data_IF_406384788757
#
_entry.id   IF_406384788757
#
_cell.length_a   1.000
_cell.length_b   1.000
_cell.length_c   1.000
_cell.angle_alpha   90.00
_cell.angle_beta   90.00
_cell.angle_gamma   90.00
#
_symmetry.space_group_name_H-M   'P 1'
#
loop_
_entity.id
_entity.type
_entity.pdbx_description
1 polymer ?
#
# COMPACT_ATOMS: atom_id res chain seq x y z
N UNK A 1 -30.11 -25.20 -33.71
CA UNK A 1 -30.12 -25.22 -32.58
C UNK A 1 -28.24 -24.65 -32.40
N UNK A 2 -27.84 -23.79 -32.90
CA UNK A 2 -26.20 -22.94 -32.35
C UNK A 2 -25.89 -22.98 -30.99
N UNK A 3 -25.29 -23.97 -30.51
CA UNK A 3 -24.60 -23.66 -29.23
C UNK A 3 -23.76 -22.60 -29.24
N UNK A 4 -23.90 -21.07 -28.75
CA UNK A 4 -23.05 -20.08 -28.44
C UNK A 4 -22.15 -20.62 -27.55
N UNK A 5 -20.55 -20.48 -28.08
CA UNK A 5 -19.49 -21.20 -27.31
C UNK A 5 -18.87 -20.05 -26.46
N UNK A 6 -19.83 -19.49 -24.96
CA UNK A 6 -19.55 -18.74 -24.12
C UNK A 6 -18.06 -19.12 -23.41
N UNK A 7 -17.36 -18.75 -24.22
CA UNK A 7 -15.71 -18.35 -24.04
C UNK A 7 -15.69 -17.62 -22.35
N UNK A 8 -16.28 -18.11 -21.54
CA UNK A 8 -15.83 -17.72 -20.29
C UNK A 8 -14.35 -17.83 -20.16
N UNK A 9 -13.85 -16.70 -20.63
CA UNK A 9 -12.31 -16.52 -20.05
C UNK A 9 -12.42 -15.87 -18.82
N UNK A 10 -12.24 -16.67 -17.85
CA UNK A 10 -12.17 -16.73 -16.07
C UNK A 10 -11.33 -15.27 -16.33
N UNK A 11 -11.55 -14.24 -15.94
CA UNK A 11 -10.47 -13.26 -15.73
C UNK A 11 -9.62 -13.25 -14.56
N UNK A 12 -8.50 -13.71 -15.10
CA UNK A 12 -7.14 -13.82 -14.24
C UNK A 12 -6.72 -12.54 -13.26
N UNK A 13 -6.67 -13.70 -12.28
CA UNK A 13 -6.75 -12.66 -10.77
C UNK A 13 -5.08 -12.79 -10.43
N UNK A 14 -4.79 -11.14 -9.65
CA UNK A 14 -3.64 -11.20 -9.11
C UNK A 14 -3.80 -10.52 -7.91
N UNK A 15 -3.00 -10.88 -7.02
CA UNK A 15 -3.32 -10.72 -5.40
C UNK A 15 -1.91 -10.04 -4.93
N UNK A 16 -1.80 -8.90 -4.61
CA UNK A 16 -1.00 -7.94 -4.43
C UNK A 16 -1.05 -7.78 -2.57
N UNK A 17 0.58 -7.89 -2.17
CA UNK A 17 0.69 -7.05 -1.07
C UNK A 17 1.79 -6.34 -1.24
N UNK A 18 1.38 -5.30 -0.13
CA UNK A 18 2.43 -4.03 0.66
C UNK A 18 2.23 -4.59 2.46
N UNK A 19 3.51 -4.19 2.65
CA UNK A 19 4.02 -4.57 4.26
C UNK A 19 5.15 -3.40 4.74
N UNK A 20 5.32 -2.82 4.83
CA UNK A 20 6.78 -2.55 5.82
C UNK A 20 6.68 -3.12 6.79
N UNK A 21 8.11 -4.03 7.12
CA UNK A 21 8.15 -5.00 7.72
C UNK A 21 8.72 -4.22 9.33
N UNK A 22 9.14 -3.48 8.80
CA UNK A 22 10.00 -2.72 9.98
C UNK A 22 11.25 -3.18 10.11
N UNK A 23 12.25 -2.72 9.83
CA UNK A 23 13.67 -2.92 9.98
C UNK A 23 14.43 -3.35 11.52
N UNK A 24 15.08 -4.09 11.21
CA UNK A 24 15.73 -4.74 12.87
C UNK A 24 17.36 -4.10 13.09
N UNK A 25 16.87 -3.16 14.33
CA UNK A 25 17.84 -2.58 14.79
C UNK A 25 19.11 -3.33 15.34
N UNK A 26 19.04 -4.68 15.36
CA UNK A 26 19.89 -5.59 16.45
C UNK A 26 20.73 -6.18 15.12
N UNK A 27 21.54 -5.59 14.60
CA UNK A 27 22.24 -6.46 13.24
C UNK A 27 23.13 -7.05 13.31
N UNK A 28 23.46 -7.58 14.96
CA UNK A 28 24.11 -9.03 15.40
C UNK A 28 23.89 -9.94 15.97
N UNK A 29 22.54 -9.76 16.07
CA UNK A 29 21.72 -10.85 16.56
C UNK A 29 21.88 -12.00 15.14
N UNK A 30 22.65 -12.98 14.99
CA UNK A 30 22.75 -14.50 13.90
C UNK A 30 21.74 -15.17 14.32
N UNK A 31 20.45 -14.73 14.23
CA UNK A 31 18.98 -16.04 14.81
C UNK A 31 19.44 -17.11 13.82
N UNK A 32 19.43 -18.57 13.17
CA UNK A 32 19.14 -19.35 12.35
C UNK A 32 17.69 -18.90 12.23
N UNK A 33 17.19 -18.81 10.47
CA UNK A 33 16.05 -18.59 9.95
C UNK A 33 15.07 -19.16 10.75
N UNK A 34 15.39 -20.57 10.82
CA UNK A 34 14.41 -21.93 11.69
C UNK A 34 14.55 -21.52 13.30
N UNK A 35 15.51 -20.74 13.95
CA UNK A 35 15.21 -20.56 15.22
C UNK A 35 13.49 -20.35 15.65
N UNK A 36 13.22 -21.25 16.69
CA UNK A 36 11.90 -21.25 17.16
C UNK A 36 12.05 -19.88 18.06
N UNK A 37 10.55 -18.99 17.69
CA UNK A 37 10.68 -18.33 18.94
C UNK A 37 10.85 -18.87 20.62
N UNK A 38 11.27 -17.72 21.45
CA UNK A 38 10.78 -17.99 22.67
C UNK A 38 9.97 -18.57 23.16
N UNK A 39 9.90 -19.62 24.08
CA UNK A 39 8.28 -20.51 24.38
C UNK A 39 8.70 -19.24 25.18
N UNK A 40 6.83 -19.12 25.77
CA UNK A 40 6.45 -17.99 26.84
C UNK A 40 5.87 -18.96 27.79
N UNK A 41 6.45 -18.72 29.23
CA UNK A 41 6.02 -19.41 30.45
C UNK A 41 4.48 -18.70 30.59
N UNK A 42 3.87 -17.81 29.94
CA UNK A 42 2.73 -17.37 29.48
C UNK A 42 1.90 -16.80 28.79
N UNK A 43 1.56 -17.48 27.89
CA UNK A 43 0.84 -17.39 26.65
C UNK A 43 -0.35 -16.37 26.75
N UNK A 44 -0.70 -16.33 28.19
CA UNK A 44 -2.33 -15.60 28.01
C UNK A 44 -1.94 -14.00 28.61
N UNK A 45 -0.78 -13.74 28.61
CA UNK A 45 -0.24 -12.57 29.55
C UNK A 45 0.03 -11.25 28.40
N UNK A 46 -1.20 -10.61 27.96
CA UNK A 46 -0.60 -9.55 26.79
C UNK A 46 -0.15 -8.64 27.23
N UNK A 47 0.26 -8.50 28.49
CA UNK A 47 1.44 -7.38 28.51
C UNK A 47 2.89 -7.07 28.49
N UNK A 48 3.09 -8.40 28.46
CA UNK A 48 4.32 -8.50 27.84
C UNK A 48 4.74 -8.03 26.44
N UNK A 49 4.08 -7.60 25.74
CA UNK A 49 4.35 -7.09 24.30
C UNK A 49 3.92 -5.67 23.81
N UNK A 50 4.12 -4.85 24.54
CA UNK A 50 3.73 -3.30 24.39
C UNK A 50 4.68 -2.51 23.78
N UNK A 51 5.82 -2.94 23.02
CA UNK A 51 6.74 -2.16 22.64
C UNK A 51 7.58 -3.13 21.21
N UNK A 52 8.11 -2.23 20.63
CA UNK A 52 8.87 -3.33 19.44
C UNK A 52 9.94 -4.49 19.81
N UNK A 53 9.32 -5.24 19.41
CA UNK A 53 9.97 -6.78 19.31
C UNK A 53 10.98 -6.88 18.68
N UNK A 54 12.27 -7.50 19.06
CA UNK A 54 13.30 -7.80 17.42
C UNK A 54 12.82 -8.47 16.56
N UNK A 55 13.09 -8.54 15.29
CA UNK A 55 12.66 -9.28 14.14
C UNK A 55 12.84 -11.11 14.30
N UNK A 56 13.67 -11.54 15.36
CA UNK A 56 13.89 -12.98 15.88
C UNK A 56 12.15 -13.70 16.48
N UNK A 57 11.96 -12.64 17.04
CA UNK A 57 10.26 -12.73 17.34
C UNK A 57 9.77 -12.50 16.66
N UNK A 58 9.22 -11.10 16.29
CA UNK A 58 8.65 -11.01 15.07
C UNK A 58 8.54 -11.50 13.34
N UNK A 59 9.29 -12.10 13.15
CA UNK A 59 9.14 -12.84 12.06
C UNK A 59 8.39 -13.90 11.68
N UNK A 60 8.19 -14.73 13.19
CA UNK A 60 7.29 -16.11 12.70
C UNK A 60 5.71 -15.71 12.59
N UNK A 61 5.37 -14.14 13.09
CA UNK A 61 3.85 -13.85 12.32
C UNK A 61 3.87 -13.08 10.93
N UNK A 62 4.86 -12.68 10.87
CA UNK A 62 5.05 -11.46 9.79
C UNK A 62 5.08 -13.13 8.44
N UNK A 63 5.64 -14.09 8.86
CA UNK A 63 5.17 -15.45 7.81
C UNK A 63 3.93 -16.10 7.95
N UNK A 64 3.56 -16.07 9.08
CA UNK A 64 2.07 -16.50 9.16
C UNK A 64 1.56 -15.91 8.27
N UNK A 65 1.45 -14.49 8.43
CA UNK A 65 0.54 -13.49 7.57
C UNK A 65 0.61 -13.38 5.91
N UNK A 66 2.14 -13.83 5.91
CA UNK A 66 2.46 -13.51 4.43
C UNK A 66 1.99 -15.03 3.45
N UNK A 67 2.03 -16.21 4.38
CA UNK A 67 1.68 -17.74 4.08
C UNK A 67 0.30 -17.36 3.85
N UNK A 68 -0.47 -16.64 5.11
CA UNK A 68 -2.16 -16.92 5.22
C UNK A 68 -2.78 -16.35 4.03
N UNK A 69 -1.83 -14.77 3.85
CA UNK A 69 -2.96 -14.46 2.41
C UNK A 69 -2.04 -14.65 1.01
N UNK A 70 -1.34 -15.45 1.11
CA UNK A 70 -0.49 -15.71 0.38
C UNK A 70 -0.88 -15.12 -1.39
N UNK A 71 -0.28 -13.79 -1.13
CA UNK A 71 -0.07 -12.82 -2.40
C UNK A 71 0.87 -13.51 -3.48
N UNK A 72 0.45 -12.88 -4.91
CA UNK A 72 1.36 -13.39 -6.11
C UNK A 72 2.63 -12.70 -5.91
N UNK A 73 2.22 -11.54 -5.63
CA UNK A 73 3.26 -9.87 -5.33
C UNK A 73 3.69 -9.91 -4.10
N UNK A 74 4.52 -9.71 -3.25
CA UNK A 74 4.59 -9.52 -1.90
C UNK A 74 5.51 -8.33 -2.02
N UNK A 75 5.16 -6.74 -1.89
CA UNK A 75 6.25 -5.75 -1.83
C UNK A 75 6.76 -5.53 -0.35
N UNK A 76 7.91 -5.90 0.39
CA UNK A 76 8.43 -4.99 1.67
C UNK A 76 8.98 -3.84 1.40
N UNK A 77 8.82 -3.25 2.48
CA UNK A 77 9.75 -2.03 2.61
C UNK A 77 10.17 -2.44 3.71
N UNK A 78 11.79 -1.57 4.62
CA UNK A 78 12.59 -1.61 5.36
C UNK A 78 13.36 -2.83 5.91
N UNK A 79 13.32 -4.09 5.01
CA UNK A 79 14.03 -5.06 5.67
C UNK A 79 15.48 -5.17 5.45
N UNK A 80 15.58 -5.30 6.39
CA UNK A 80 17.44 -5.06 6.05
C UNK A 80 18.21 -6.60 5.49
N UNK A 81 19.56 -6.86 5.18
CA UNK A 81 19.86 -7.88 4.57
C UNK A 81 19.45 -9.26 5.14
N UNK A 82 19.92 -9.52 6.79
CA UNK A 82 19.60 -10.74 7.37
C UNK A 82 18.18 -11.06 7.47
N UNK A 83 17.23 -9.79 7.55
CA UNK A 83 15.99 -10.25 7.21
C UNK A 83 15.32 -10.73 5.99
N UNK A 84 15.96 -9.67 4.76
CA UNK A 84 15.78 -10.86 3.58
C UNK A 84 16.10 -12.23 3.35
N UNK A 85 17.28 -12.41 3.84
CA UNK A 85 17.77 -13.92 3.54
C UNK A 85 16.70 -14.99 5.04
N UNK A 86 16.28 -14.45 6.01
CA UNK A 86 15.09 -15.09 6.68
C UNK A 86 14.08 -15.21 5.87
N UNK A 87 13.48 -13.94 5.60
CA UNK A 87 12.41 -14.36 4.62
C UNK A 87 12.42 -15.09 3.15
N UNK A 88 13.52 -15.08 2.40
CA UNK A 88 14.18 -16.07 1.58
C UNK A 88 14.28 -17.66 2.23
N UNK A 89 14.67 -17.93 3.12
CA UNK A 89 14.65 -19.13 3.82
C UNK A 89 13.85 -19.81 3.97
N UNK A 90 12.61 -18.90 4.67
CA UNK A 90 11.28 -19.45 5.02
C UNK A 90 10.27 -19.84 3.84
N UNK A 91 10.48 -18.50 3.02
CA UNK A 91 9.17 -18.96 1.56
C UNK A 91 9.87 -19.38 0.64
N UNK A 92 10.87 -20.34 0.92
CA UNK A 92 11.76 -20.78 -0.38
C UNK A 92 10.86 -21.47 -1.69
N UNK A 93 10.14 -22.43 -0.67
CA UNK A 93 8.68 -23.33 -1.01
C UNK A 93 8.27 -22.66 -2.76
N UNK A 94 7.51 -21.57 -2.40
CA UNK A 94 6.77 -20.94 -3.58
C UNK A 94 7.20 -19.50 -3.66
N UNK A 95 8.47 -18.68 -3.23
CA UNK A 95 8.69 -17.34 -2.94
C UNK A 95 10.42 -17.43 -4.06
N UNK A 96 10.46 -16.56 -5.06
CA UNK A 96 11.66 -16.07 -5.12
C UNK A 96 11.40 -14.56 -5.16
N UNK A 97 12.74 -13.72 -5.18
CA UNK A 97 12.53 -12.50 -4.97
C UNK A 97 13.49 -11.60 -5.06
N UNK A 98 13.65 -10.00 -6.11
CA UNK A 98 14.61 -9.09 -6.38
C UNK A 98 14.35 -8.08 -5.55
N UNK A 99 15.60 -7.09 -5.67
CA UNK A 99 15.89 -6.04 -4.50
C UNK A 99 17.06 -5.91 -4.50
N UNK A 100 17.68 -4.21 -3.94
CA UNK A 100 19.08 -4.22 -3.90
C UNK A 100 18.54 -3.43 -2.73
N UNK A 101 20.09 -3.19 -1.76
CA UNK A 101 20.16 -2.44 -0.52
C UNK A 101 20.03 -1.27 -0.74
N UNK A 102 19.96 -0.42 -0.48
CA UNK A 102 19.72 1.62 -0.76
C UNK A 102 20.99 1.89 -1.04
N UNK A 103 22.16 1.37 -0.11
CA UNK A 103 23.27 2.25 0.41
C UNK A 103 24.19 2.37 -0.56
N UNK A 104 24.53 0.64 -1.20
CA UNK A 104 25.37 0.23 -1.86
C UNK A 104 25.12 -0.74 -3.05
N UNK A 105 23.43 -0.34 -3.53
CA UNK A 105 22.86 -1.47 -4.50
C UNK A 105 23.30 -3.18 -4.63
N UNK A 106 23.85 -3.37 -3.50
CA UNK A 106 24.23 -4.80 -2.88
C UNK A 106 23.31 -5.05 -1.97
N UNK A 107 23.88 -5.18 -0.59
CA UNK A 107 23.62 -5.80 0.68
C UNK A 107 23.49 -4.58 1.55
N UNK A 108 23.75 -3.39 1.92
CA UNK A 108 23.60 -2.42 2.58
C UNK A 108 22.77 -1.62 2.73
N UNK A 109 22.06 -1.23 4.00
CA UNK A 109 20.80 -0.42 4.11
C UNK A 109 19.78 -1.21 4.33
N UNK A 110 18.41 -0.61 3.93
CA UNK A 110 17.43 -0.87 3.61
C UNK A 110 17.01 -1.31 2.51
N UNK A 111 15.94 -2.15 2.07
CA UNK A 111 15.44 -3.01 0.42
C UNK A 111 13.69 -2.60 0.64
N UNK A 112 13.82 -2.05 -0.46
CA UNK A 112 12.53 -2.53 -1.30
C UNK A 112 12.33 -3.72 -2.00
N UNK A 113 11.73 -4.33 -1.03
CA UNK A 113 12.39 -5.94 -2.15
C UNK A 113 10.73 -5.93 -2.55
N UNK A 114 11.00 -7.19 -3.56
CA UNK A 114 9.70 -7.95 -4.20
C UNK A 114 9.79 -9.20 -3.99
N UNK A 115 9.53 -10.15 -3.47
CA UNK A 115 8.79 -11.26 -3.62
C UNK A 115 7.90 -11.59 -4.39
N UNK A 116 7.57 -12.49 -5.15
CA UNK A 116 6.75 -13.54 -5.74
C UNK A 116 6.73 -14.74 -6.05
N UNK A 117 5.18 -15.06 -6.41
CA UNK A 117 5.19 -16.72 -6.33
C UNK A 117 5.96 -17.05 -7.89
N UNK A 118 6.64 -17.80 -7.94
CA UNK A 118 7.36 -18.83 -9.20
C UNK A 118 6.42 -19.31 -10.28
N UNK A 119 5.36 -19.63 -9.51
CA UNK A 119 4.62 -20.62 -10.23
C UNK A 119 3.43 -19.54 -10.94
N UNK A 120 3.43 -18.61 -10.53
CA UNK A 120 2.00 -17.64 -11.41
C UNK A 120 3.28 -16.65 -12.25
N UNK A 121 4.09 -16.47 -11.55
CA UNK A 121 5.00 -14.93 -12.44
C UNK A 121 6.44 -15.56 -12.72
N UNK A 122 7.11 -15.04 -14.00
CA UNK A 122 8.21 -15.28 -14.30
C UNK A 122 8.86 -13.44 -14.10
N UNK A 123 10.20 -13.29 -13.60
CA UNK A 123 10.41 -11.67 -14.00
C UNK A 123 10.94 -11.71 -15.12
N UNK A 124 10.64 -10.94 -16.15
CA UNK A 124 11.17 -10.37 -17.36
C UNK A 124 12.75 -9.56 -17.57
N UNK A 125 12.39 -8.36 -16.52
CA UNK A 125 13.83 -7.64 -15.71
C UNK A 125 13.39 -7.01 -14.85
N UNK A 126 14.08 -6.56 -13.98
CA UNK A 126 14.33 -5.75 -12.62
C UNK A 126 14.99 -4.73 -12.72
N UNK A 127 15.24 -3.82 -11.82
CA UNK A 127 16.27 -2.59 -11.45
C UNK A 127 15.42 -1.71 -10.09
N UNK A 128 16.89 -1.29 -9.57
CA UNK A 128 16.62 -0.22 -8.31
C UNK A 128 17.00 0.75 -8.84
N UNK A 129 16.04 1.52 -8.69
CA UNK A 129 16.24 3.27 -9.43
C UNK A 129 16.30 3.83 -7.53
N UNK A 130 17.35 4.59 -7.24
CA UNK A 130 17.47 5.54 -6.53
C UNK A 130 16.76 6.84 -6.62
N UNK A 131 16.09 7.09 -5.93
CA UNK A 131 14.87 8.55 -5.69
C UNK A 131 15.55 9.56 -5.64
N UNK A 132 15.90 10.29 -6.62
CA UNK A 132 17.54 11.45 -6.53
C UNK A 132 17.41 11.76 -7.93
N UNK A 133 18.01 12.74 -8.18
CA UNK A 133 18.57 13.45 -9.77
C UNK A 133 19.22 12.38 -10.36
N UNK A 134 20.03 11.40 -9.62
CA UNK A 134 20.79 10.58 -10.45
C UNK A 134 20.50 8.92 -10.14
N UNK A 135 19.09 8.80 -10.77
CA UNK A 135 18.14 7.31 -10.36
C UNK A 135 19.02 6.06 -10.61
N UNK A 136 19.96 6.21 -11.68
CA UNK A 136 20.71 4.66 -11.84
C UNK A 136 22.24 4.60 -10.52
N UNK A 137 22.54 6.00 -9.98
CA UNK A 137 23.82 5.83 -9.22
C UNK A 137 23.36 5.02 -7.51
N UNK A 138 23.75 4.03 -7.73
CA UNK A 138 24.02 3.53 -6.40
C UNK A 138 23.99 4.38 -4.81
N UNK A 139 23.33 4.47 -3.77
CA UNK A 139 23.11 5.58 -2.77
C UNK A 139 23.35 6.56 -2.92
N UNK A 140 22.42 7.43 -4.09
CA UNK A 140 22.72 8.78 -4.04
C UNK A 140 21.42 8.70 -3.49
N UNK A 141 21.27 9.92 -3.18
CA UNK A 141 20.43 11.17 -2.20
C UNK A 141 19.84 11.77 -2.58
N UNK A 142 18.79 11.94 -3.04
CA UNK A 142 18.56 13.35 -3.88
C UNK A 142 17.40 14.62 -2.95
N UNK A 143 17.47 15.52 -3.64
CA UNK A 143 16.99 16.96 -3.12
C UNK A 143 17.29 16.74 -1.43
N UNK A 144 16.01 17.16 -0.45
CA UNK A 144 16.10 17.48 0.87
C UNK A 144 15.76 15.99 1.89
N UNK A 145 16.25 14.64 1.05
CA UNK A 145 16.22 13.24 1.42
C UNK A 145 17.07 13.50 2.61
N UNK A 146 16.77 12.93 3.64
CA UNK A 146 17.74 12.15 5.18
C UNK A 146 18.13 11.45 4.85
N UNK A 147 18.04 10.31 3.85
CA UNK A 147 18.89 8.54 3.62
C UNK A 147 18.41 8.32 1.80
N UNK A 148 19.06 7.82 1.35
CA UNK A 148 19.25 7.45 -0.50
C UNK A 148 17.42 6.59 0.04
N UNK A 149 16.47 6.87 -0.77
CA UNK A 149 15.53 6.33 -1.10
C UNK A 149 15.47 5.28 -2.42
N UNK A 150 14.36 4.06 -2.41
CA UNK A 150 14.66 3.15 -3.55
C UNK A 150 12.88 2.60 -3.99
N UNK A 151 12.97 3.08 -5.51
CA UNK A 151 12.06 2.05 -6.24
C UNK A 151 12.19 0.37 -6.61
N UNK A 152 11.81 -0.71 -6.19
CA UNK A 152 12.44 -1.96 -7.09
C UNK A 152 11.28 -1.41 -8.43
N UNK A 153 12.24 -1.41 -9.31
CA UNK A 153 10.72 -1.65 -10.62
C UNK A 153 10.93 -2.85 -10.99
N UNK A 154 9.98 -4.47 -11.32
CA UNK A 154 10.12 -4.89 -11.96
C UNK A 154 9.10 -5.61 -12.80
N UNK A 155 9.36 -6.02 -14.06
CA UNK A 155 8.64 -6.36 -15.07
C UNK A 155 8.49 -8.28 -15.16
N UNK A 156 6.63 -8.17 -14.88
CA UNK A 156 6.26 -9.84 -15.02
C UNK A 156 5.80 -9.79 -16.19
N UNK A 157 5.68 -11.01 -16.29
CA UNK A 157 5.03 -11.86 -17.83
C UNK A 157 4.21 -13.24 -16.22
N UNK A 158 2.96 -12.74 -16.47
CA UNK A 158 1.88 -14.07 -15.81
C UNK A 158 1.69 -15.31 -16.73
N UNK A 159 2.29 -16.34 -16.13
CA UNK A 159 2.83 -17.78 -16.10
C UNK A 159 1.33 -18.45 -16.98
N UNK A 160 0.59 -17.88 -16.45
CA UNK A 160 -1.06 -18.32 -17.15
C UNK A 160 -1.32 -17.60 -18.39
N UNK A 161 -1.09 -16.88 -18.92
CA UNK A 161 -1.67 -16.14 -20.56
C UNK A 161 -0.39 -15.03 -21.12
N UNK A 162 0.36 -15.39 -20.64
CA UNK A 162 1.40 -14.37 -21.01
C UNK A 162 1.72 -12.94 -20.86
N UNK A 163 0.38 -12.23 -20.14
CA UNK A 163 0.29 -11.00 -19.77
C UNK A 163 1.33 -10.36 -19.31
N UNK A 164 2.14 -9.34 -19.56
CA UNK A 164 3.20 -8.34 -18.89
C UNK A 164 2.30 -7.54 -18.03
N UNK A 165 3.40 -7.11 -16.70
CA UNK A 165 2.53 -6.04 -16.20
C UNK A 165 3.75 -5.29 -15.70
N UNK A 166 4.02 -4.02 -14.36
CA UNK A 166 5.46 -3.74 -14.28
C UNK A 166 4.44 -3.35 -12.07
N UNK A 167 5.63 -3.66 -11.56
CA UNK A 167 5.39 -3.43 -9.98
C UNK A 167 6.56 -2.21 -9.71
N UNK A 168 6.40 -1.33 -8.98
CA UNK A 168 6.95 -0.49 -8.27
C UNK A 168 6.91 -0.82 -6.78
N UNK A 169 8.22 -0.92 -6.11
CA UNK A 169 7.70 -1.43 -4.80
C UNK A 169 8.75 0.05 -4.43
N UNK A 170 7.75 0.66 -3.85
CA UNK A 170 8.84 2.40 -3.06
C UNK A 170 8.38 2.10 -1.43
N UNK A 171 9.85 3.35 -0.95
CA UNK A 171 9.72 3.53 0.36
C UNK A 171 10.46 4.98 -0.03
N UNK A 172 9.08 5.94 0.14
CA UNK A 172 9.62 7.56 0.13
C UNK A 172 10.46 7.96 1.41
N UNK A 173 11.08 9.35 1.38
CA UNK A 173 11.41 10.11 2.22
C UNK A 173 10.47 10.16 3.42
N UNK A 174 10.77 10.11 4.32
CA UNK A 174 9.89 10.27 5.97
C UNK A 174 10.31 12.06 6.30
N UNK A 175 11.20 12.66 5.72
CA UNK A 175 11.46 13.92 6.43
C UNK A 175 11.58 14.99 5.12
N UNK A 176 12.13 14.67 4.05
CA UNK A 176 12.33 15.27 2.77
C UNK A 176 10.40 15.62 2.05
N UNK A 177 10.14 16.99 2.19
CA UNK A 177 8.95 17.22 1.43
C UNK A 177 9.19 17.08 -0.16
N UNK A 178 10.29 17.79 -0.69
CA UNK A 178 10.55 17.68 -2.01
C UNK A 178 10.74 16.83 -1.88
N UNK A 179 12.00 15.71 -2.07
CA UNK A 179 12.33 14.63 -2.28
C UNK A 179 11.03 14.01 -2.49
N UNK A 180 10.07 13.49 -1.78
CA UNK A 180 8.83 12.86 -1.64
C UNK A 180 8.23 13.52 -2.86
N UNK A 181 8.02 14.79 -3.20
CA UNK A 181 6.93 15.13 -4.39
C UNK A 181 8.23 14.59 -6.07
N UNK A 182 9.24 15.09 -6.16
CA UNK A 182 9.91 14.89 -6.88
C UNK A 182 10.41 13.13 -7.04
N UNK A 183 10.13 12.23 -5.86
CA UNK A 183 10.36 10.74 -6.31
C UNK A 183 9.15 10.75 -6.80
N UNK A 184 7.69 11.18 -6.59
CA UNK A 184 6.67 10.72 -6.83
C UNK A 184 6.63 10.93 -8.25
N UNK A 185 7.27 12.08 -8.78
CA UNK A 185 7.28 12.68 -10.53
C UNK A 185 8.20 11.60 -10.97
N UNK A 186 9.09 11.63 -10.64
CA UNK A 186 10.08 10.49 -11.25
C UNK A 186 9.73 8.72 -11.40
N UNK A 187 8.71 8.61 -10.22
CA UNK A 187 7.65 7.07 -10.36
C UNK A 187 6.82 7.20 -11.38
N UNK A 188 6.33 8.30 -11.45
CA UNK A 188 4.70 8.29 -12.04
C UNK A 188 5.89 8.12 -13.62
N UNK A 189 6.66 9.49 -14.17
CA UNK A 189 7.34 8.77 -15.67
C UNK A 189 7.76 7.41 -15.67
N UNK A 190 8.06 7.04 -14.92
CA UNK A 190 8.82 5.45 -14.83
C UNK A 190 7.52 4.76 -15.36
N UNK A 191 6.23 4.60 -14.56
CA UNK A 191 5.12 3.76 -14.81
C UNK A 191 4.36 4.00 -16.47
N UNK A 192 4.49 5.25 -16.61
CA UNK A 192 3.82 5.54 -17.77
C UNK A 192 4.84 5.20 -19.22
N UNK A 193 6.07 4.87 -19.23
CA UNK A 193 7.06 4.56 -20.13
C UNK A 193 6.56 2.82 -19.85
N UNK A 194 6.81 2.28 -18.33
CA UNK A 194 6.31 0.69 -18.39
C UNK A 194 5.01 0.19 -18.85
N UNK A 195 3.73 1.36 -18.95
CA UNK A 195 2.56 1.14 -19.20
C UNK A 195 2.24 0.75 -20.63
N UNK A 196 2.84 0.93 -21.45
CA UNK A 196 3.33 0.31 -22.43
C UNK A 196 3.69 -1.19 -23.08
N UNK A 197 3.66 -1.96 -21.59
CA UNK A 197 3.51 -3.63 -21.87
C UNK A 197 2.55 -3.96 -21.27
N UNK A 198 2.16 -3.33 -20.66
CA UNK A 198 0.57 -3.90 -19.51
C UNK A 198 0.32 -2.75 -18.34
N UNK A 199 -0.85 -2.82 -16.88
CA UNK A 199 -0.59 -1.87 -16.47
C UNK A 199 0.54 -1.90 -15.67
N UNK A 200 0.54 -0.85 -14.93
CA UNK A 200 1.70 -0.79 -14.21
C UNK A 200 1.34 -0.39 -12.24
N UNK A 201 1.74 -0.89 -11.72
CA UNK A 201 1.56 -0.82 -10.32
C UNK A 201 2.34 -0.34 -9.36
N UNK A 202 1.34 0.79 -8.51
CA UNK A 202 2.35 1.11 -7.38
C UNK A 202 2.13 0.75 -5.89
N UNK A 203 3.25 0.13 -5.36
CA UNK A 203 2.88 -0.77 -4.24
C UNK A 203 3.62 -0.15 -2.96
N UNK A 204 3.68 0.25 -1.84
CA UNK A 204 4.94 0.95 -0.89
C UNK A 204 4.38 1.68 -0.24
N UNK A 205 5.25 2.18 1.17
CA UNK A 205 5.07 2.92 1.80
C UNK A 205 5.63 4.66 1.49
N UNK A 206 4.97 5.55 1.41
CA UNK A 206 5.01 6.74 0.56
C UNK A 206 5.34 7.79 1.40
N UNK A 207 5.06 7.36 2.88
CA UNK A 207 5.50 8.30 4.21
C UNK A 207 5.07 9.71 3.90
N UNK A 208 3.52 9.86 3.55
CA UNK A 208 3.26 10.67 2.54
C UNK A 208 1.50 10.26 2.97
N UNK A 209 0.38 11.34 3.54
CA UNK A 209 -1.17 11.01 3.35
C UNK A 209 -1.53 11.74 2.52
N UNK A 210 -2.70 10.89 2.23
CA UNK A 210 -3.90 11.58 1.07
C UNK A 210 -3.59 13.31 0.63
N UNK A 211 -3.49 13.96 1.45
CA UNK A 211 -3.18 15.55 1.10
C UNK A 211 -2.51 15.87 1.51
N UNK A 212 -1.32 14.63 1.26
CA UNK A 212 0.05 15.79 0.80
C UNK A 212 0.43 15.65 -0.66
N UNK A 213 1.18 16.46 -0.90
CA UNK A 213 1.80 16.73 -2.71
C UNK A 213 2.26 15.68 -3.29
N UNK A 214 3.19 14.33 -2.48
CA UNK A 214 3.24 13.44 -3.50
C UNK A 214 2.37 12.46 -3.69
N UNK A 215 1.38 11.89 -2.93
CA UNK A 215 0.39 11.67 -3.49
C UNK A 215 -0.49 12.05 -4.18
N UNK A 216 -0.55 13.47 -3.71
CA UNK A 216 -1.67 13.94 -5.05
C UNK A 216 -1.20 14.11 -6.57
N UNK A 217 0.38 14.62 -6.47
CA UNK A 217 0.99 13.99 -8.05
C UNK A 217 0.77 12.68 -8.63
N UNK A 218 1.19 11.06 -7.97
CA UNK A 218 0.59 10.32 -8.05
C UNK A 218 -0.68 10.05 -8.52
N UNK A 219 -1.75 10.99 -8.15
CA UNK A 219 -3.20 10.23 -8.29
C UNK A 219 -3.54 11.50 -9.70
N UNK A 220 -3.33 12.41 -9.60
CA UNK A 220 -3.40 13.61 -10.81
C UNK A 220 -4.29 14.76 -10.46
N UNK A 221 -4.77 14.30 -8.72
CA UNK A 221 -5.42 15.44 -8.11
C UNK A 221 -4.86 16.95 -7.77
N UNK A 222 -5.64 17.57 -8.37
CA UNK A 222 -5.44 19.31 -8.47
C UNK A 222 -4.76 19.93 -6.87
N UNK A 223 -3.37 20.03 -6.64
CA UNK A 223 -2.86 20.79 -5.60
C UNK A 223 -2.99 21.87 -5.96
N UNK A 224 -3.94 22.46 -5.55
CA UNK A 224 -3.85 23.79 -5.01
C UNK A 224 -2.82 24.92 -3.99
N UNK A 225 -1.90 24.98 -4.50
CA UNK A 225 -0.86 25.76 -3.71
C UNK A 225 -1.39 26.80 -2.91
N UNK A 226 -2.31 26.89 -2.43
CA UNK A 226 -2.05 28.07 -0.93
C UNK A 226 -1.30 28.60 -0.66
N UNK A 227 -0.01 29.31 -0.90
CA UNK A 227 0.80 29.64 0.13
C UNK A 227 0.09 30.64 0.55
N UNK A 228 0.37 29.82 2.08
CA UNK A 228 0.50 30.57 3.27
C UNK A 228 -0.96 31.23 4.09
N UNK A 229 -1.64 29.46 4.36
CA UNK A 229 -2.62 30.01 5.35
C UNK A 229 -2.51 28.63 6.54
N UNK A 230 -2.76 28.66 7.40
CA UNK A 230 -3.40 27.86 8.20
C UNK A 230 -5.11 27.39 8.14
N UNK A 231 -5.42 28.52 7.50
CA UNK A 231 -6.96 28.20 7.06
C UNK A 231 -7.27 26.85 6.30
N UNK A 232 -6.48 26.00 5.52
CA UNK A 232 -6.02 24.88 5.14
C UNK A 232 -6.74 23.74 5.82
N UNK A 233 -6.98 23.76 7.02
CA UNK A 233 -7.21 22.75 7.95
C UNK A 233 -8.81 23.26 8.44
N UNK A 234 -8.86 24.28 8.88
CA UNK A 234 -10.03 25.14 9.17
C UNK A 234 -11.14 24.51 8.03
N UNK A 235 -10.78 24.92 6.66
CA UNK A 235 -12.09 24.86 5.71
C UNK A 235 -12.07 23.19 5.01
N UNK A 236 -10.93 22.55 5.42
CA UNK A 236 -11.19 20.98 5.20
C UNK A 236 -12.24 20.30 6.52
N UNK A 237 -11.71 20.74 7.73
CA UNK A 237 -13.28 20.31 8.54
C UNK A 237 -14.43 21.14 8.57
N UNK A 238 -14.62 22.45 8.34
CA UNK A 238 -15.64 22.84 7.65
C UNK A 238 -16.74 22.14 6.34
N UNK A 239 -15.83 22.15 5.27
CA UNK A 239 -15.97 20.97 4.12
C UNK A 239 -16.47 19.36 4.61
N UNK A 240 -15.67 19.39 5.73
CA UNK A 240 -16.12 17.82 6.40
C UNK A 240 -17.31 17.81 6.88
N UNK A 241 -17.95 18.87 7.67
CA UNK A 241 -19.48 19.40 8.29
C UNK A 241 -20.31 19.47 7.24
N UNK A 242 -19.91 20.18 6.03
CA UNK A 242 -20.82 20.32 4.94
C UNK A 242 -21.18 19.41 4.41
N UNK A 243 -20.17 17.97 4.27
CA UNK A 243 -20.71 17.26 3.48
C UNK A 243 -21.19 16.27 4.64
N UNK A 244 -20.83 15.69 5.77
CA UNK A 244 -21.47 15.23 7.09
C UNK A 244 -22.92 15.49 6.72
N UNK A 245 -23.24 16.70 6.75
CA UNK A 245 -24.77 17.46 6.77
C UNK A 245 -25.45 17.00 5.79
N UNK A 246 -24.64 17.13 4.77
CA UNK A 246 -25.56 16.85 3.05
C UNK A 246 -25.88 15.56 3.02
N UNK A 247 -24.59 14.67 3.59
CA UNK A 247 -25.33 12.82 3.74
C UNK A 247 -26.07 12.76 4.36
N UNK A 248 -26.27 13.21 5.82
CA UNK A 248 -27.05 13.24 6.41
C UNK A 248 -28.62 13.84 6.06
N UNK A 249 -28.73 14.94 5.15
CA UNK A 249 -29.44 15.13 5.00
C UNK A 249 -30.59 14.80 3.38
N UNK A 250 -29.34 13.75 2.61
CA UNK A 250 -29.73 13.39 1.31
C UNK A 250 -30.32 11.43 1.77
N UNK A 251 -29.46 11.25 2.68
CA UNK A 251 -29.50 9.81 2.74
C UNK A 251 -30.99 9.33 4.28
N UNK A 252 -30.91 10.46 5.16
CA UNK A 252 -31.64 10.28 6.41
C UNK A 252 -30.57 9.97 7.42
N UNK A 253 -29.34 9.52 6.78
CA UNK A 253 -28.29 8.62 7.89
C UNK A 253 -27.77 9.33 8.60
N UNK A 254 -27.19 9.14 10.24
CA UNK A 254 -26.58 10.11 11.02
C UNK A 254 -24.95 9.56 10.22
N UNK A 255 -24.12 10.28 9.80
CA UNK A 255 -22.47 9.79 10.20
C UNK A 255 -22.13 9.15 11.24
N UNK A 256 -22.36 9.47 12.54
CA UNK A 256 -22.00 9.06 13.42
C UNK A 256 -22.80 8.60 14.67
N UNK A 257 -23.06 7.61 15.36
CA UNK A 257 -23.89 7.14 16.55
C UNK A 257 -22.73 7.27 17.64
N UNK A 258 -23.49 7.43 18.98
CA UNK A 258 -22.83 7.09 20.32
C UNK A 258 -23.26 5.90 20.65
N UNK A 259 -22.22 5.37 21.72
CA UNK A 259 -22.16 4.13 21.83
C UNK A 259 -22.12 4.69 23.41
N UNK A 260 -22.66 5.16 24.60
CA UNK A 260 -22.16 5.64 25.99
C UNK A 260 -21.53 6.61 25.92
N UNK A 261 -20.08 6.96 25.78
CA UNK A 261 -19.07 8.20 25.65
C UNK A 261 -18.49 8.03 24.48
N UNK A 262 -18.50 7.02 23.89
CA UNK A 262 -17.98 6.38 22.56
C UNK A 262 -18.81 6.99 21.35
N UNK A 263 -17.65 7.83 20.29
CA UNK A 263 -18.78 8.24 19.07
C UNK A 263 -17.95 6.90 18.50
N UNK A 264 -18.85 6.37 17.54
CA UNK A 264 -18.79 5.41 16.25
C UNK A 264 -19.30 5.99 15.26
N UNK A 265 -18.52 5.56 14.30
CA UNK A 265 -19.11 5.94 12.87
C UNK A 265 -20.11 5.07 12.36
N UNK A 266 -21.21 5.56 11.79
CA UNK A 266 -22.68 4.67 11.81
C UNK A 266 -22.32 3.59 10.42
N UNK A 267 -21.57 4.32 9.83
CA UNK A 267 -21.37 3.11 8.69
C UNK A 267 -19.46 3.21 8.35
N UNK A 268 -18.95 2.04 7.82
CA UNK A 268 -17.57 1.71 7.37
C UNK A 268 -17.73 3.20 6.41
N UNK A 269 -16.62 4.13 6.84
CA UNK A 269 -16.86 5.88 6.85
C UNK A 269 -16.23 6.03 5.45
N UNK A 270 -17.34 6.49 4.64
CA UNK A 270 -16.87 7.17 3.70
C UNK A 270 -16.13 8.55 4.48
N UNK A 271 -15.56 9.00 3.95
CA UNK A 271 -14.86 10.42 4.34
C UNK A 271 -15.73 11.45 3.90
N UNK A 272 -15.99 12.76 3.90
CA UNK A 272 -16.74 13.52 3.12
C UNK A 272 -16.11 13.77 2.24
N UNK A 273 -14.56 13.96 2.51
CA UNK A 273 -13.49 13.91 1.00
C UNK A 273 -13.34 12.86 -0.24
N UNK A 274 -14.03 11.76 0.64
CA UNK A 274 -14.33 10.21 -0.21
C UNK A 274 -15.52 10.41 -1.39
N UNK A 275 -16.69 11.18 -0.74
CA UNK A 275 -17.86 11.59 -1.32
C UNK A 275 -17.50 12.69 -2.33
N UNK A 276 -16.58 13.56 -2.24
CA UNK A 276 -16.56 15.05 -2.69
C UNK A 276 -15.77 14.18 -4.05
N UNK A 277 -14.52 13.44 -3.84
CA UNK A 277 -13.85 12.62 -4.99
C UNK A 277 -15.22 11.94 -5.36
N UNK A 278 -16.00 11.50 -5.43
CA UNK A 278 -16.63 10.19 -6.12
C UNK A 278 -17.99 11.26 -6.40
N UNK A 279 -18.23 12.67 -6.16
CA UNK A 279 -19.20 13.46 -7.10
C UNK A 279 -18.45 14.44 -7.74
N UNK A 280 -17.20 14.42 -7.74
CA UNK A 280 -16.31 14.93 -9.12
C UNK A 280 -15.63 14.27 -9.67
N UNK A 281 -15.38 13.26 -9.65
CA UNK A 281 -15.82 11.95 -10.54
C UNK A 281 -17.01 11.37 -11.32
N UNK A 282 -17.98 11.95 -10.65
CA UNK A 282 -19.74 11.78 -11.65
C UNK A 282 -19.39 13.23 -12.41
N UNK A 283 -18.82 14.16 -12.44
CA UNK A 283 -19.01 15.42 -12.65
C UNK A 283 -17.79 15.61 -13.78
N UNK A 284 -16.64 14.60 -14.01
CA UNK A 284 -15.89 14.28 -14.35
C UNK A 284 -15.24 13.47 -15.24
N UNK A 285 -16.43 12.66 -15.12
CA UNK A 285 -16.27 10.87 -15.75
C UNK A 285 -16.37 11.23 -17.43
N UNK A 286 -16.93 12.18 -17.73
CA UNK A 286 -17.03 13.15 -19.83
C UNK A 286 -14.89 13.11 -20.09
N UNK A 287 -14.64 13.52 -18.74
CA UNK A 287 -13.22 14.47 -19.21
C UNK A 287 -12.25 13.13 -18.48
N UNK A 288 -12.67 12.43 -17.64
CA UNK A 288 -11.32 11.10 -17.29
C UNK A 288 -11.28 9.96 -18.01
N UNK A 289 -12.19 9.37 -18.91
CA UNK A 289 -11.40 8.67 -20.00
C UNK A 289 -10.67 8.77 -20.66
N UNK A 290 -9.87 10.31 -21.22
CA UNK A 290 -8.47 10.89 -21.55
C UNK A 290 -7.16 10.97 -20.81
N UNK A 291 -7.91 10.50 -19.25
CA UNK A 291 -6.56 10.59 -18.14
C UNK A 291 -6.34 9.56 -17.68
N UNK A 292 -6.84 8.24 -17.86
CA UNK A 292 -6.93 7.06 -16.85
C UNK A 292 -5.16 6.50 -17.13
N UNK A 293 -4.69 7.19 -17.85
CA UNK A 293 -3.47 6.14 -18.19
C UNK A 293 -2.46 7.58 -18.14
N UNK A 294 -2.76 8.25 -17.27
CA UNK A 294 -1.74 9.11 -17.04
C UNK A 294 -1.10 9.81 -15.27
N UNK A 295 -2.02 8.98 -14.67
CA UNK A 295 -2.17 8.84 -13.44
C UNK A 295 -2.21 7.67 -12.76
N UNK A 296 -2.00 7.40 -11.24
CA UNK A 296 -2.73 6.17 -10.16
C UNK A 296 -3.78 6.47 -9.72
N UNK A 297 -4.34 5.20 -9.83
CA UNK A 297 -5.78 5.11 -9.22
C UNK A 297 -5.44 4.36 -7.78
N UNK A 298 -6.10 4.61 -6.78
CA UNK A 298 -5.77 4.46 -5.83
C UNK A 298 -6.61 2.80 -5.20
N UNK A 299 -6.03 1.58 -5.23
CA UNK A 299 -7.12 0.91 -5.02
C UNK A 299 -8.40 1.08 -4.01
N UNK A 300 -8.15 1.30 -3.06
CA UNK A 300 -9.10 1.70 -2.09
C UNK A 300 -10.42 2.21 -2.53
N UNK A 301 -9.99 3.38 -3.73
CA UNK A 301 -11.30 4.05 -4.69
C UNK A 301 -12.07 3.31 -5.41
N UNK A 302 -10.80 2.73 -5.73
CA UNK A 302 -11.48 1.76 -7.17
C UNK A 302 -11.89 0.43 -6.19
N UNK A 303 -12.59 0.16 -5.85
CA UNK A 303 -13.00 -1.27 -5.00
C UNK A 303 -14.44 -1.22 -5.76
N UNK A 304 -14.81 -2.23 -6.36
CA UNK A 304 -15.73 -2.57 -6.52
C UNK A 304 -16.93 -2.99 -5.77
N UNK A 305 -18.26 -2.84 -6.03
CA UNK A 305 -19.20 -2.70 -4.61
C UNK A 305 -19.07 -4.23 -3.84
N UNK A 306 -19.12 -3.77 -2.53
CA UNK A 306 -18.82 -5.10 -1.66
C UNK A 306 -19.82 -5.78 -1.88
N UNK A 307 -21.07 -5.31 -1.60
CA UNK A 307 -22.84 -5.48 -1.64
C UNK A 307 -23.77 -5.17 -2.62
N UNK A 308 -23.69 -6.42 -3.28
CA UNK A 308 -24.97 -6.02 -4.62
C UNK A 308 -26.49 -6.09 -3.52
N UNK A 309 -26.57 -5.21 -3.05
CA UNK A 309 -28.02 -4.90 -2.71
C UNK A 309 -28.88 -4.26 -3.98
N UNK A 310 -29.35 -5.39 -4.05
CA UNK A 310 -30.28 -5.32 -4.96
C UNK A 310 -31.58 -3.76 -4.31
N UNK A 311 -31.45 -2.83 -4.71
CA UNK A 311 -32.68 -1.48 -3.90
C UNK A 311 -31.74 -0.95 -3.14
N UNK A 312 -30.72 -0.77 -2.55
CA UNK A 312 -30.12 0.01 -1.62
C UNK A 312 -29.31 1.18 -2.64
N UNK A 313 -29.88 2.21 -2.57
CA UNK A 313 -29.42 3.26 -3.30
C UNK A 313 -27.79 3.88 -2.43
N UNK A 314 -27.06 3.01 -2.17
CA UNK A 314 -25.42 3.03 -1.30
C UNK A 314 -24.66 2.04 -1.55
N UNK A 315 -23.42 2.77 -2.46
CA UNK A 315 -22.48 1.63 -2.87
C UNK A 315 -21.55 1.82 -1.24
N UNK A 316 -21.30 0.93 -0.91
CA UNK A 316 -20.23 0.87 0.31
C UNK A 316 -18.46 0.90 -0.17
N UNK A 317 -17.94 1.93 -0.23
CA UNK A 317 -16.76 1.76 -0.72
C UNK A 317 -15.64 1.65 0.30
N UNK A 318 -14.37 1.39 0.23
CA UNK A 318 -13.40 1.70 1.16
C UNK A 318 -13.13 -0.18 1.52
N UNK A 319 -11.89 0.04 2.19
CA UNK A 319 -11.13 -1.42 2.21
C UNK A 319 -11.76 -2.31 3.43
N UNK A 320 -11.63 -3.75 3.22
CA UNK A 320 -11.93 -4.42 4.48
C UNK A 320 -10.89 -4.69 5.91
N UNK A 321 -11.65 -4.42 6.73
CA UNK A 321 -10.96 -4.42 8.13
C UNK A 321 -10.29 -3.03 8.35
N UNK A 322 -8.92 -2.50 8.55
CA UNK A 322 -8.28 -1.33 9.05
C UNK A 322 -8.44 -0.30 7.51
N UNK A 323 -8.52 1.09 8.27
CA UNK A 323 -7.95 2.14 7.33
C UNK A 323 -6.87 2.68 7.10
N UNK A 324 -6.37 2.98 8.46
CA UNK A 324 -4.83 3.59 9.13
C UNK A 324 -4.14 2.40 8.63
N UNK A 325 -2.53 2.73 8.03
CA UNK A 325 -1.48 1.68 7.91
C UNK A 325 -0.83 1.84 8.96
N UNK A 326 0.26 3.27 9.03
CA UNK A 326 1.10 3.04 10.10
C UNK A 326 -0.15 3.14 11.54
N UNK A 327 0.41 2.36 12.55
CA UNK A 327 -0.20 2.76 13.97
C UNK A 327 0.89 2.74 14.93
N UNK A 328 2.04 2.40 14.85
CA UNK A 328 3.36 2.83 15.38
C UNK A 328 3.24 1.68 16.50
N UNK A 329 4.08 1.20 17.56
CA UNK A 329 4.78 0.20 18.12
C UNK A 329 3.33 0.51 19.78
N UNK A 330 2.48 1.87 19.32
CA UNK A 330 1.97 2.28 20.52
C UNK A 330 2.69 3.17 21.65
N UNK A 331 3.81 3.60 21.44
CA UNK A 331 4.72 4.04 22.37
C UNK A 331 5.15 5.44 21.68
N UNK A 332 6.14 6.07 22.57
CA UNK A 332 6.91 6.92 21.70
C UNK A 332 6.54 8.05 20.78
N UNK A 333 7.31 8.93 20.46
CA UNK A 333 6.76 10.20 19.92
C UNK A 333 6.31 9.85 18.14
N UNK A 334 6.13 8.89 18.14
CA UNK A 334 5.50 8.18 16.69
C UNK A 334 4.06 8.01 16.89
N UNK A 335 3.66 7.53 18.21
CA UNK A 335 2.57 7.61 18.57
C UNK A 335 1.90 8.30 18.82
N UNK A 336 2.20 9.72 18.84
CA UNK A 336 1.32 10.81 18.71
C UNK A 336 1.26 11.11 16.92
N UNK A 337 1.19 10.87 16.22
CA UNK A 337 1.08 10.63 14.36
C UNK A 337 0.15 9.43 14.11
N UNK A 338 0.20 8.45 14.67
CA UNK A 338 -0.43 7.41 14.53
C UNK A 338 -2.01 7.47 15.09
N UNK A 339 -2.79 6.83 14.63
CA UNK A 339 -3.30 6.55 13.29
C UNK A 339 -3.16 6.61 11.74
N UNK A 340 -2.63 6.69 10.93
CA UNK A 340 -2.59 7.20 9.70
C UNK A 340 -2.23 6.20 8.54
N UNK A 341 -2.81 6.82 7.39
CA UNK A 341 -2.46 5.81 6.43
C UNK A 341 -1.46 6.27 5.39
N UNK A 342 -0.70 5.93 4.97
CA UNK A 342 0.90 5.90 4.45
C UNK A 342 1.06 4.55 3.49
N UNK A 343 0.27 4.04 3.18
CA UNK A 343 1.11 2.64 3.13
C UNK A 343 -0.20 2.55 1.54
N UNK A 344 0.05 2.47 0.60
CA UNK A 344 -0.56 2.25 -0.97
C UNK A 344 -0.09 0.89 -1.71
N UNK A 345 -1.49 0.06 -2.41
CA UNK A 345 -1.63 -0.06 -3.89
C UNK A 345 -2.63 0.93 -4.53
N UNK A 346 -1.46 1.04 -5.84
CA UNK A 346 -2.08 1.74 -7.00
C UNK A 346 -2.30 1.31 -7.78
N UNK A 347 -2.94 1.47 -9.48
CA UNK A 347 -2.66 0.87 -11.02
C UNK A 347 -2.98 2.26 -11.63
N UNK A 348 -1.76 2.00 -12.61
CA UNK A 348 -1.75 2.98 -13.78
C UNK A 348 -1.91 1.76 -14.56
N UNK A 349 -3.75 2.36 -15.20
CA UNK A 349 -4.05 1.81 -16.70
C UNK A 349 -3.36 1.86 -17.37
N UNK A 350 -3.38 0.96 -18.56
CA UNK A 350 -3.14 0.93 -19.90
C UNK A 350 -4.39 1.30 -20.69
N UNK A 351 -3.77 2.08 -22.42
CA UNK A 351 -4.65 2.16 -23.31
C UNK A 351 -5.22 0.45 -23.38
N UNK A 352 -4.34 -0.33 -23.40
CA UNK A 352 -5.16 -1.95 -23.80
C UNK A 352 -5.87 -2.13 -22.55
N UNK A 353 -5.98 -1.95 -21.27
CA UNK A 353 -6.01 -3.05 -20.33
C UNK A 353 -6.34 -1.81 -18.91
N UNK A 354 -7.61 -2.54 -19.17
CA UNK A 354 -8.59 -1.82 -17.42
C UNK A 354 -8.00 -2.18 -16.21
N UNK A 355 -8.00 -1.86 -15.52
CA UNK A 355 -7.76 -3.16 -14.11
C UNK A 355 -8.51 -2.41 -13.00
N UNK A 356 -9.16 -3.86 -12.89
CA UNK A 356 -10.39 -3.39 -11.72
C UNK A 356 -9.90 -4.32 -10.80
N UNK A 357 -10.45 -3.47 -9.43
CA UNK A 357 -10.20 -3.86 -7.94
C UNK A 357 -10.99 -4.70 -7.47
N UNK A 358 -10.84 -5.93 -7.37
CA UNK A 358 -11.93 -6.85 -6.92
C UNK A 358 -11.85 -6.85 -5.09
N UNK A 359 -10.94 -6.66 -4.15
CA UNK A 359 -10.62 -6.87 -3.08
C UNK A 359 -9.53 -5.58 -2.57
N UNK A 360 -9.65 -4.93 -1.85
CA UNK A 360 -8.54 -4.26 -0.90
C UNK A 360 -8.92 -4.12 0.41
N UNK A 361 -8.03 -4.74 0.97
CA UNK A 361 -7.84 -4.56 2.72
C UNK A 361 -6.64 -4.37 3.41
N UNK A 362 -6.91 -3.55 4.54
CA UNK A 362 -5.93 -3.57 5.44
C UNK A 362 -5.93 -4.63 6.98
N UNK A 363 -4.54 -5.17 6.80
CA UNK A 363 -4.98 -6.32 7.98
C UNK A 363 -4.37 -5.86 9.32
N UNK A 364 -4.55 -6.90 10.22
CA UNK A 364 -3.84 -6.33 11.62
C UNK A 364 -2.78 -6.50 11.64
N UNK A 365 -2.07 -5.60 12.22
CA UNK A 365 -0.33 -5.68 12.72
C UNK A 365 -0.18 -6.52 13.84
N UNK A 366 -1.71 -6.45 14.67
CA UNK A 366 -1.66 -6.98 16.04
C UNK A 366 -2.14 -8.63 16.47
N UNK A 367 -1.35 -9.46 17.10
CA UNK A 367 -2.12 -10.77 17.35
C UNK A 367 -2.61 -10.79 18.94
N UNK A 368 -3.30 -11.94 18.96
CA UNK A 368 -3.83 -12.11 20.67
C UNK A 368 -3.36 -11.75 21.73
N UNK A 369 -2.00 -12.44 21.03
CA UNK A 369 -0.41 -12.56 22.53
C UNK A 369 -0.13 -10.93 22.70
N UNK A 370 -0.76 -10.39 21.89
CA UNK A 370 -0.38 -8.46 22.15
C UNK A 370 0.71 -8.44 20.88
N UNK A 371 1.47 -9.15 20.74
CA UNK A 371 2.65 -9.37 19.80
C UNK A 371 1.92 -8.35 18.45
N UNK A 372 3.32 -6.96 18.31
CA UNK A 372 2.70 -6.56 16.85
C UNK A 372 4.38 -6.51 16.40
N UNK A 373 3.40 -6.94 14.98
CA UNK A 373 4.73 -7.44 13.94
C UNK A 373 5.49 -6.38 13.24
N UNK A 374 4.63 -5.77 13.49
CA UNK A 374 5.26 -3.81 12.81
C UNK A 374 4.48 -3.05 12.96
N UNK A 375 5.06 -1.89 13.12
CA UNK A 375 4.57 -0.58 13.21
C UNK A 375 3.63 -0.12 11.77
N UNK A 376 3.65 -0.71 10.85
CA UNK A 376 2.68 -1.03 10.02
C UNK A 376 1.64 -2.30 9.79
N UNK A 377 0.54 -1.60 9.45
CA UNK A 377 -0.22 -2.92 8.73
C UNK A 377 -0.10 -3.20 7.22
N UNK A 378 -0.08 -4.82 6.78
CA UNK A 378 -0.01 -5.16 5.51
C UNK A 378 -1.54 -4.33 4.79
N UNK A 379 -1.36 -4.16 3.36
CA UNK A 379 -2.36 -3.91 2.67
C UNK A 379 -2.19 -5.01 1.72
N UNK A 380 -3.68 -5.61 1.23
CA UNK A 380 -3.93 -6.44 0.05
C UNK A 380 -4.92 -5.92 -0.63
N UNK A 381 -4.62 -6.08 -1.95
CA UNK A 381 -5.32 -6.16 -3.17
C UNK A 381 -5.24 -7.14 -4.19
N UNK A 382 -6.67 -7.73 -4.25
CA UNK A 382 -6.90 -8.58 -5.53
C UNK A 382 -7.54 -7.37 -6.21
N UNK A 383 -6.21 -8.01 -8.04
CA UNK A 383 -6.99 -7.07 -9.16
C UNK A 383 -7.11 -8.27 -10.23
N UNK A 384 -7.50 -7.29 -11.21
CA UNK A 384 -8.05 -8.40 -12.37
C UNK A 384 -8.18 -7.57 -13.53
N UNK A 385 -7.69 -7.83 -14.90
CA UNK A 385 -7.18 -6.98 -16.29
C UNK A 385 -7.85 -7.76 -17.47
#
# INVERSE_FOLDING_TARGET
MARENDSNQRATTLNLMTFNIRHDHHENSPTSPFAAPPVRDDPFNASLFREEQPWSIRKWKVMDTILLYSPDVLALQEPVYHQILDLEALLADDYEWVGAGRNDGDKQGEFSAVFYKRQTLTVESWKTLWLSEEPDTAGSKGWDAKHPRTATQVTFIRNSDDTKFTIFNAHLDHKGLVAREEASRLILERARDANALGPAFLLGDLNSTESDPAYLILTGSKYEHTKGSNDTLANLDQLNDTCASAFTNKTGMPTSTKEGNITLPTHRVIRPGQILANLKKQKESEELEEHADKYFLDSQYELITRVDSKGASGTLSGPYGYRDTFTSFGSGDEYKRAPIRIDFIMALQSNLTKVKVLHVAVLSNQFDDGLIISDHRPVIAKVSW
#
